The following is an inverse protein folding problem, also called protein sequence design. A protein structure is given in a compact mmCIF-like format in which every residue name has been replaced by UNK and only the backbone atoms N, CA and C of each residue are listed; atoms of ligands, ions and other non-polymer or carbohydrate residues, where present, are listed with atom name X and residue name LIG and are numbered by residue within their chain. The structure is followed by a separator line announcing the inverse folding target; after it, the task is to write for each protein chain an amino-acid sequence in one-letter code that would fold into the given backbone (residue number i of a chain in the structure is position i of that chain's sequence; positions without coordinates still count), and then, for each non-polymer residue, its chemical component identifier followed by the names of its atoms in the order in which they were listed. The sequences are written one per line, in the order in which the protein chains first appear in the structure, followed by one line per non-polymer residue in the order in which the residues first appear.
data_IF_253085493636
#
_entry.id   IF_253085493636
#
_cell.length_a   1.000
_cell.length_b   1.000
_cell.length_c   1.000
_cell.angle_alpha   90.00
_cell.angle_beta   90.00
_cell.angle_gamma   90.00
#
_symmetry.space_group_name_H-M   'P 1'
#
loop_
_entity.id
_entity.type
_entity.pdbx_description
1 polymer ?
#
# COMPACT_ATOMS: atom_id res chain seq x y z
N UNK A 1 -3.86 2.03 -18.24
CA UNK A 1 -5.54 1.63 -18.17
C UNK A 1 -6.03 3.29 -17.35
N UNK A 2 -6.90 3.70 -17.35
CA UNK A 2 -7.16 4.89 -16.78
C UNK A 2 -7.77 4.34 -15.43
N UNK A 3 -7.05 4.94 -14.39
CA UNK A 3 -7.69 4.90 -12.92
C UNK A 3 -8.82 5.72 -12.98
N UNK A 4 -9.77 5.23 -12.95
CA UNK A 4 -11.29 5.90 -13.26
C UNK A 4 -11.15 5.74 -11.38
N UNK A 5 -11.84 6.56 -10.70
CA UNK A 5 -12.64 6.38 -9.51
C UNK A 5 -13.68 6.29 -9.23
N UNK A 6 -14.48 4.71 -9.00
CA UNK A 6 -15.94 4.53 -9.54
C UNK A 6 -16.06 4.50 -8.22
N UNK A 7 -17.04 5.96 -8.37
CA UNK A 7 -18.10 6.20 -7.38
C UNK A 7 -18.76 5.31 -6.98
N UNK A 8 -19.06 3.56 -7.70
CA UNK A 8 -19.36 2.84 -7.76
C UNK A 8 -18.81 1.92 -6.68
N UNK A 9 -17.54 1.63 -6.59
CA UNK A 9 -16.60 0.88 -5.54
C UNK A 9 -17.23 1.61 -4.15
N UNK A 10 -17.65 2.03 -3.51
CA UNK A 10 -18.43 2.78 -1.87
C UNK A 10 -19.23 2.29 -2.06
N UNK A 11 -20.16 2.09 -2.94
CA UNK A 11 -21.59 1.62 -2.99
C UNK A 11 -21.39 0.48 -2.53
N UNK A 12 -20.59 -0.41 -3.28
CA UNK A 12 -20.50 -2.08 -3.27
C UNK A 12 -20.06 -2.26 -1.98
N UNK A 13 -19.24 -1.76 -1.16
CA UNK A 13 -19.07 -1.76 0.31
C UNK A 13 -20.77 -2.35 1.52
N UNK A 14 -19.87 -2.87 2.30
CA UNK A 14 -20.98 -2.87 3.73
C UNK A 14 -20.92 -2.08 4.05
N UNK A 15 -22.01 -2.02 4.74
CA UNK A 15 -22.44 -0.25 6.18
C UNK A 15 -21.09 -0.14 6.40
N UNK A 16 -20.30 -1.23 7.56
CA UNK A 16 -19.27 -1.13 7.98
C UNK A 16 -18.23 -0.37 7.45
N UNK A 17 -18.04 -1.48 6.88
CA UNK A 17 -16.68 -1.25 5.33
C UNK A 17 -16.63 0.53 4.61
N UNK A 18 -18.23 0.81 4.29
CA UNK A 18 -18.17 2.14 4.13
C UNK A 18 -18.07 3.55 5.31
N UNK A 19 -18.69 3.10 6.43
CA UNK A 19 -18.23 3.85 7.39
C UNK A 19 -16.89 4.29 7.49
N UNK A 20 -15.69 3.53 7.61
CA UNK A 20 -14.72 3.32 7.98
C UNK A 20 -13.71 3.82 6.73
N UNK A 21 -14.14 3.46 5.32
CA UNK A 21 -13.45 4.40 4.26
C UNK A 21 -13.87 5.78 4.33
N UNK A 22 -15.07 6.21 4.71
CA UNK A 22 -14.90 7.56 4.89
C UNK A 22 -14.27 8.22 5.94
N UNK A 23 -14.73 7.55 7.09
CA UNK A 23 -13.93 7.93 8.25
C UNK A 23 -12.01 8.22 7.93
N UNK A 24 -11.66 6.93 6.87
CA UNK A 24 -10.42 7.58 6.46
C UNK A 24 -9.70 8.71 5.08
N UNK A 25 -11.29 8.40 4.46
CA UNK A 25 -11.04 9.94 4.03
C UNK A 25 -11.02 11.57 4.71
N UNK A 26 -12.01 11.35 5.84
CA UNK A 26 -11.93 12.64 6.22
C UNK A 26 -10.78 13.16 6.72
N UNK A 27 -10.25 12.25 7.11
CA UNK A 27 -9.06 12.61 7.50
C UNK A 27 -7.48 13.14 6.70
N UNK A 28 -7.86 12.69 5.27
CA UNK A 28 -7.20 13.24 3.97
C UNK A 28 -7.57 14.46 3.43
N UNK A 29 -8.57 14.92 3.38
CA UNK A 29 -10.20 15.29 2.75
C UNK A 29 -10.10 15.25 1.54
N UNK A 30 -9.23 14.21 0.90
CA UNK A 30 -9.39 13.58 -0.46
C UNK A 30 -9.46 12.46 -1.12
N UNK A 31 -10.27 11.83 -1.72
CA UNK A 31 -10.36 10.66 -2.04
C UNK A 31 -8.96 10.00 -2.95
N UNK A 32 -8.05 8.86 -1.87
CA UNK A 32 -7.07 8.36 -2.52
C UNK A 32 -6.86 7.95 -4.27
N UNK A 33 -8.19 7.61 -4.38
CA UNK A 33 -8.33 6.77 -6.31
C UNK A 33 -9.19 7.93 -6.83
N UNK A 34 -8.87 9.17 -6.28
CA UNK A 34 -9.32 10.14 -7.59
C UNK A 34 -8.12 10.81 -8.27
N UNK A 35 -7.13 10.73 -7.53
CA UNK A 35 -5.82 11.51 -7.65
C UNK A 35 -5.01 10.84 -9.18
N UNK A 36 -4.44 11.55 -9.68
CA UNK A 36 -3.79 11.11 -10.70
C UNK A 36 -2.17 10.68 -10.83
N UNK A 37 -1.93 9.64 -11.44
CA UNK A 37 -0.53 9.28 -11.17
C UNK A 37 0.46 10.66 -11.69
N UNK A 38 0.14 11.50 -12.37
CA UNK A 38 1.04 12.56 -12.74
C UNK A 38 1.44 13.12 -11.89
N UNK A 39 0.39 13.50 -11.22
CA UNK A 39 0.62 14.81 -9.98
C UNK A 39 1.14 13.86 -8.57
N UNK A 40 1.42 12.83 -8.54
CA UNK A 40 2.16 12.02 -7.33
C UNK A 40 4.06 12.15 -7.36
N UNK A 41 4.65 11.99 -6.34
CA UNK A 41 5.75 11.96 -6.18
C UNK A 41 6.51 10.52 -6.24
N UNK A 42 6.77 10.17 -7.31
CA UNK A 42 7.76 8.67 -7.43
C UNK A 42 9.22 8.67 -7.01
N UNK A 43 9.91 9.79 -6.26
CA UNK A 43 10.87 10.19 -5.64
C UNK A 43 10.43 8.76 -4.12
N UNK A 44 11.66 8.11 -3.35
CA UNK A 44 11.95 7.66 -2.34
C UNK A 44 11.93 8.16 -1.61
N UNK A 45 12.29 10.09 -2.01
CA UNK A 45 12.56 10.40 -1.10
C UNK A 45 11.68 11.50 -0.16
N UNK A 46 10.42 11.08 -1.03
CA UNK A 46 8.83 11.77 -0.27
C UNK A 46 8.75 10.51 0.67
N UNK A 47 8.76 9.34 0.68
CA UNK A 47 8.65 8.44 1.69
C UNK A 47 9.22 8.73 2.99
N UNK A 48 8.16 8.68 4.16
CA UNK A 48 8.37 8.67 5.05
C UNK A 48 9.59 8.30 5.71
N UNK A 49 10.44 8.64 7.06
CA UNK A 49 11.68 7.86 7.26
C UNK A 49 11.19 7.10 7.89
N UNK A 50 11.48 5.54 7.74
CA UNK A 50 11.02 4.52 8.74
C UNK A 50 12.33 3.96 9.48
N UNK A 51 12.05 4.09 10.51
CA UNK A 51 13.40 3.48 11.83
C UNK A 51 13.24 2.09 12.12
N UNK A 52 14.06 0.79 12.18
CA UNK A 52 13.97 -0.13 12.69
C UNK A 52 12.73 -0.19 13.72
N UNK A 53 12.84 0.31 14.61
CA UNK A 53 12.08 0.73 15.72
C UNK A 53 10.73 0.23 15.68
N UNK A 54 9.99 1.44 14.31
CA UNK A 54 8.63 1.23 13.76
C UNK A 54 8.26 -0.25 12.85
N UNK A 55 9.11 -0.58 12.29
CA UNK A 55 9.03 -1.81 11.46
C UNK A 55 8.69 -2.92 13.07
N UNK A 56 9.92 -2.87 13.84
CA UNK A 56 9.46 -4.22 14.93
C UNK A 56 8.47 -3.61 16.20
N UNK A 57 7.76 -2.32 16.34
CA UNK A 57 6.40 -1.91 16.25
C UNK A 57 5.52 -2.73 15.95
N UNK A 58 5.62 -1.95 14.54
CA UNK A 58 4.47 -3.13 13.40
C UNK A 58 4.43 -4.34 13.46
N UNK A 59 5.24 -5.30 13.44
CA UNK A 59 5.64 -6.51 13.18
C UNK A 59 5.00 -7.14 14.68
N UNK A 60 5.64 -6.73 15.57
CA UNK A 60 5.61 -7.42 16.77
C UNK A 60 4.82 -7.04 17.97
N UNK A 61 4.83 -5.84 18.19
CA UNK A 61 4.34 -4.69 19.43
C UNK A 61 2.92 -4.73 18.54
N UNK A 62 2.11 -4.20 17.79
CA UNK A 62 0.86 -4.18 17.21
C UNK A 62 -0.37 -5.29 17.36
N UNK A 63 -1.37 -4.77 17.92
CA UNK A 63 -2.72 -5.56 18.01
C UNK A 63 -3.17 -5.86 16.64
N UNK A 64 -3.22 -6.86 16.30
CA UNK A 64 -4.17 -6.99 14.76
C UNK A 64 -5.72 -6.65 15.33
N UNK A 65 -6.11 -5.87 14.54
CA UNK A 65 -7.48 -5.13 14.40
C UNK A 65 -8.90 -6.28 14.65
N UNK A 66 -8.27 -7.62 14.19
CA UNK A 66 -9.17 -8.56 13.93
C UNK A 66 -9.16 -9.70 15.14
N UNK A 67 -8.11 -9.99 15.72
CA UNK A 67 -7.67 -11.21 16.40
C UNK A 67 -7.27 -10.59 17.71
N UNK A 68 -6.92 -9.44 18.45
CA UNK A 68 -6.56 -9.03 19.42
C UNK A 68 -5.30 -9.31 20.16
N UNK A 69 -4.62 -10.73 19.62
CA UNK A 69 -3.31 -11.06 19.69
C UNK A 69 -2.44 -9.96 19.26
N UNK A 70 -1.41 -9.95 20.50
CA UNK A 70 -0.53 -9.43 20.19
C UNK A 70 0.65 -9.98 19.66
N UNK A 71 1.54 -9.67 18.90
CA UNK A 71 2.08 -10.30 17.95
C UNK A 71 1.45 -10.91 16.30
N UNK A 72 2.26 -10.86 15.41
CA UNK A 72 1.68 -11.70 14.05
C UNK A 72 1.08 -10.53 12.94
N UNK A 73 2.06 -9.86 12.59
CA UNK A 73 1.43 -8.76 10.93
C UNK A 73 1.80 -10.07 10.31
N UNK A 74 1.90 -11.27 10.56
CA UNK A 74 1.91 -12.45 9.31
C UNK A 74 1.94 -12.10 7.87
N UNK A 75 0.30 -11.78 7.58
CA UNK A 75 0.16 -11.08 6.41
C UNK A 75 1.04 -10.42 5.85
N UNK A 76 2.03 -9.67 6.61
CA UNK A 76 2.35 -8.11 6.12
C UNK A 76 3.77 -8.76 5.91
N UNK A 77 4.13 -9.92 6.39
CA UNK A 77 5.28 -10.49 6.52
C UNK A 77 5.31 -11.25 5.09
N UNK A 78 4.37 -11.80 5.02
CA UNK A 78 3.65 -12.49 3.75
C UNK A 78 3.50 -11.66 2.29
N UNK A 79 3.12 -10.45 2.64
CA UNK A 79 3.28 -9.26 1.67
C UNK A 79 4.29 -8.72 1.15
N UNK A 80 5.52 -9.52 1.62
CA UNK A 80 6.83 -8.12 1.74
C UNK A 80 7.66 -9.18 0.59
N UNK A 81 6.97 -10.54 0.42
CA UNK A 81 7.37 -11.77 -0.82
C UNK A 81 6.97 -11.03 -2.08
N UNK A 82 5.69 -9.79 -2.08
CA UNK A 82 4.52 -9.86 -2.82
C UNK A 82 5.62 -8.83 -3.73
N UNK A 83 5.92 -7.92 -2.61
CA UNK A 83 6.43 -6.56 -3.26
C UNK A 83 8.26 -7.81 -3.68
N UNK A 84 8.82 -7.86 -2.75
CA UNK A 84 10.17 -8.94 -3.33
C UNK A 84 10.06 -9.09 -4.71
N UNK A 85 8.94 -9.84 -5.26
CA UNK A 85 8.46 -10.39 -6.07
C UNK A 85 7.92 -9.91 -7.27
N UNK A 86 8.15 -8.94 -7.60
CA UNK A 86 8.02 -7.80 -8.10
C UNK A 86 6.09 -7.52 -8.65
N UNK A 87 5.30 -7.82 -7.59
CA UNK A 87 3.99 -7.51 -7.81
C UNK A 87 3.84 -6.24 -7.47
N UNK A 88 4.12 -5.42 -6.93
CA UNK A 88 4.20 -3.97 -6.33
C UNK A 88 5.16 -3.32 -7.36
N UNK A 89 4.36 -2.57 -8.16
CA UNK A 89 5.30 -1.50 -9.53
C UNK A 89 5.52 -0.49 -9.03
N UNK A 90 5.06 0.52 -9.92
CA UNK A 90 4.96 1.86 -9.35
C UNK A 90 4.14 2.50 -8.10
N UNK A 91 5.91 3.04 -7.05
CA UNK A 91 5.11 3.73 -5.50
C UNK A 91 5.10 5.15 -6.07
N UNK A 92 4.15 5.35 -5.39
CA UNK A 92 4.15 6.90 -5.45
C UNK A 92 3.50 7.99 -4.21
N UNK A 93 3.76 8.85 -3.95
CA UNK A 93 3.21 9.80 -2.13
C UNK A 93 3.30 10.79 -2.63
N UNK A 94 2.28 11.41 -1.70
CA UNK A 94 1.69 12.92 -1.75
C UNK A 94 1.60 13.30 -0.33
N UNK A 95 2.29 14.65 0.41
CA UNK A 95 2.02 14.64 1.63
C UNK A 95 1.06 15.43 1.32
N UNK A 96 -0.04 15.27 2.58
CA UNK A 96 -1.52 16.13 2.39
C UNK A 96 -1.26 16.67 4.24
N UNK A 97 -0.90 17.78 4.75
CA UNK A 97 -0.66 18.78 5.90
C UNK A 97 0.24 17.63 6.40
N UNK A 98 0.26 16.69 7.36
CA UNK A 98 1.17 16.08 8.68
C UNK A 98 1.25 14.86 7.95
N UNK A 99 0.07 14.18 7.06
CA UNK A 99 0.06 13.06 6.83
C UNK A 99 0.70 12.65 5.31
N UNK A 100 1.50 11.21 5.02
CA UNK A 100 1.62 11.13 3.81
C UNK A 100 1.11 9.72 3.36
N UNK A 101 0.41 10.26 2.15
CA UNK A 101 -0.20 9.05 1.33
C UNK A 101 0.30 8.48 0.38
N UNK A 102 0.61 7.17 0.65
CA UNK A 102 1.34 6.39 -0.40
C UNK A 102 0.53 5.33 -0.98
N UNK A 103 0.42 5.94 -2.28
CA UNK A 103 -0.38 4.57 -3.11
C UNK A 103 0.75 4.07 -4.67
N UNK A 104 0.44 2.47 -4.73
CA UNK A 104 1.35 1.88 -5.23
C UNK A 104 0.36 0.94 -6.47
N UNK A 105 0.71 0.75 -7.46
CA UNK A 105 0.50 -0.40 -8.22
C UNK A 105 0.43 -1.82 -8.40
N UNK A 106 -0.72 -2.32 -8.52
CA UNK A 106 -0.40 -3.65 -7.50
C UNK A 106 -0.80 -4.39 -9.07
N UNK A 107 -0.03 -5.94 -9.67
CA UNK A 107 0.15 -6.11 -10.70
C UNK A 107 -1.22 -7.46 -10.29
N UNK A 108 -2.16 -7.99 -11.22
CA UNK A 108 -3.63 -8.44 -10.88
C UNK A 108 -3.39 -9.87 -10.93
N UNK A 109 -2.00 -10.56 -11.27
CA UNK A 109 -1.69 -11.85 -11.91
C UNK A 109 -0.04 -12.15 -11.24
N UNK A 110 0.08 -13.55 -10.52
CA UNK A 110 1.62 -13.77 -10.48
C UNK A 110 2.50 -14.29 -11.59
N UNK A 111 2.23 -13.72 -13.24
CA UNK A 111 2.84 -13.81 -13.88
C UNK A 111 4.28 -13.46 -13.27
N UNK A 112 5.25 -14.35 -13.20
CA UNK A 112 6.54 -13.95 -12.72
C UNK A 112 7.12 -13.23 -13.88
N UNK A 113 8.16 -12.31 -13.71
CA UNK A 113 8.77 -12.12 -14.65
C UNK A 113 9.88 -12.89 -14.76
N UNK A 114 10.33 -13.34 -15.99
CA UNK A 114 11.15 -14.56 -16.14
C UNK A 114 12.75 -14.48 -16.05
N UNK A 115 13.03 -15.44 -14.97
CA UNK A 115 14.51 -15.16 -14.60
C UNK A 115 15.22 -14.13 -15.37
N UNK A 116 16.29 -13.56 -14.56
CA UNK A 116 16.90 -13.05 -14.71
C UNK A 116 18.19 -13.75 -14.86
N UNK A 117 19.00 -13.31 -16.18
CA UNK A 117 20.15 -14.58 -16.94
C UNK A 117 21.22 -14.75 -15.75
N UNK A 118 21.56 -15.98 -15.33
CA UNK A 118 22.03 -16.97 -14.40
C UNK A 118 23.38 -16.40 -14.60
N UNK A 119 24.12 -15.85 -13.52
CA UNK A 119 25.31 -15.42 -13.34
C UNK A 119 26.18 -17.02 -13.85
N UNK A 120 26.50 -17.15 -15.44
CA UNK A 120 27.46 -17.74 -15.79
C UNK A 120 27.82 -17.64 -16.68
N UNK A 121 27.16 -16.65 -17.83
CA UNK A 121 28.00 -16.02 -18.60
C UNK A 121 28.85 -14.79 -18.69
N UNK A 122 30.04 -15.29 -18.42
CA UNK A 122 31.28 -13.99 -17.95
C UNK A 122 32.46 -15.05 -18.58
#
# INVERSE_FOLDING_TARGET
MKRQADKDYVETLSVEDRKRYHRKIADIGVDPYSLSTKTLNSDSSALPPIQYYDVYHYLVLSRSFYTSEQFQAYKSLESYNQFVNGWVGEVCSSVFSDKVLILAKVKHSQSQPEASPSLGDM
#
